data_IF_817161743577
#
_entry.id   IF_817161743577
#
_cell.length_a   1.000
_cell.length_b   1.000
_cell.length_c   1.000
_cell.angle_alpha   90.00
_cell.angle_beta   90.00
_cell.angle_gamma   90.00
#
_symmetry.space_group_name_H-M   'P 1'
#
loop_
_entity.id
_entity.type
_entity.pdbx_description
1 polymer ?
#
# COMPACT_ATOMS: atom_id res chain seq x y z
N UNK A 1 26.07 -4.36 51.12
CA UNK A 1 27.45 -3.54 51.10
C UNK A 1 27.63 -3.22 49.65
N UNK A 2 29.11 -2.42 49.21
CA UNK A 2 29.79 -2.09 48.41
C UNK A 2 31.24 -2.75 48.08
N UNK A 3 31.83 -3.86 47.44
CA UNK A 3 32.73 -4.22 47.40
C UNK A 3 33.50 -4.14 46.23
N UNK A 4 34.55 -3.60 46.51
CA UNK A 4 35.59 -3.31 45.01
C UNK A 4 36.94 -4.61 44.74
N UNK A 5 37.17 -5.22 43.80
CA UNK A 5 37.63 -6.36 43.14
C UNK A 5 39.11 -5.22 42.48
N UNK A 6 40.57 -5.57 42.39
CA UNK A 6 41.04 -5.31 41.62
C UNK A 6 42.13 -6.43 42.41
N UNK A 7 43.73 -6.50 41.94
CA UNK A 7 44.91 -7.46 41.97
C UNK A 7 45.75 -6.42 43.10
N UNK A 8 46.39 -7.19 43.83
CA UNK A 8 47.49 -6.68 44.78
C UNK A 8 48.83 -6.79 43.88
N UNK A 9 49.86 -6.33 44.41
CA UNK A 9 51.40 -6.51 44.28
C UNK A 9 51.57 -7.62 43.62
N UNK A 10 50.98 -8.53 44.32
CA UNK A 10 51.62 -9.81 44.29
C UNK A 10 50.46 -11.06 42.86
N UNK A 11 49.50 -10.04 42.46
CA UNK A 11 48.63 -10.51 41.48
C UNK A 11 48.04 -11.17 41.96
N UNK A 12 46.98 -11.23 43.10
CA UNK A 12 46.34 -11.73 43.92
C UNK A 12 44.82 -10.79 43.93
N UNK A 13 43.60 -11.77 43.51
CA UNK A 13 42.77 -10.80 43.66
C UNK A 13 42.03 -10.55 45.25
N UNK A 14 42.25 -9.34 45.41
CA UNK A 14 42.03 -8.22 46.76
C UNK A 14 40.56 -7.93 46.84
N UNK A 15 39.88 -7.65 47.78
CA UNK A 15 38.49 -6.83 48.28
C UNK A 15 38.67 -6.10 49.18
N UNK A 16 38.21 -4.46 48.69
CA UNK A 16 38.29 -3.99 49.80
C UNK A 16 37.02 -3.29 49.29
N UNK A 17 36.58 -3.11 51.04
CA UNK A 17 35.40 -2.35 51.39
C UNK A 17 35.56 -0.86 52.06
N UNK A 18 36.72 -0.67 52.13
CA UNK A 18 37.05 0.71 52.73
C UNK A 18 37.57 1.64 51.67
N UNK A 19 38.61 2.48 51.87
CA UNK A 19 39.24 3.91 51.36
C UNK A 19 40.13 2.81 50.02
N UNK A 20 39.95 3.40 49.53
CA UNK A 20 41.85 3.44 48.19
C UNK A 20 41.83 4.70 47.35
N UNK A 21 43.25 5.16 47.08
CA UNK A 21 43.38 5.39 46.48
C UNK A 21 42.68 6.56 45.77
N UNK A 22 42.63 8.14 46.33
CA UNK A 22 41.67 9.15 46.13
C UNK A 22 40.42 8.58 46.47
N UNK A 23 39.38 7.96 46.26
CA UNK A 23 38.15 7.39 46.08
C UNK A 23 37.14 7.45 47.92
N UNK A 24 36.14 7.52 48.00
CA UNK A 24 35.90 7.86 49.52
C UNK A 24 35.05 6.68 49.41
N UNK A 25 35.20 5.66 50.83
CA UNK A 25 34.40 4.49 51.04
C UNK A 25 33.08 4.24 50.43
N UNK A 26 33.02 3.42 49.62
CA UNK A 26 31.62 3.42 48.86
C UNK A 26 31.57 4.31 47.48
N UNK A 27 32.64 4.58 47.18
CA UNK A 27 32.15 4.88 45.79
C UNK A 27 33.12 3.99 44.76
N UNK A 28 33.04 4.27 43.58
CA UNK A 28 33.73 3.86 42.32
C UNK A 28 35.14 4.33 42.02
N UNK A 29 36.14 4.59 42.26
CA UNK A 29 37.75 5.23 40.97
C UNK A 29 37.30 5.99 39.94
N UNK A 30 37.54 7.31 40.02
CA UNK A 30 37.37 8.16 38.82
C UNK A 30 39.51 8.05 38.73
N UNK A 31 39.85 7.83 39.30
CA UNK A 31 41.33 7.77 39.36
C UNK A 31 42.02 6.52 38.70
N UNK A 32 42.08 5.39 39.06
CA UNK A 32 42.40 4.45 38.52
C UNK A 32 42.07 3.38 38.19
N UNK A 33 42.93 2.38 37.41
CA UNK A 33 42.14 1.01 37.14
C UNK A 33 43.14 -0.05 37.33
N UNK A 34 42.47 -1.19 37.45
CA UNK A 34 43.34 -2.37 37.42
C UNK A 34 44.64 -3.20 36.63
N UNK A 35 45.66 -3.30 37.41
CA UNK A 35 46.54 -4.34 36.77
C UNK A 35 46.99 -5.00 37.42
N UNK A 36 47.56 -6.32 36.33
CA UNK A 36 48.09 -7.12 37.45
C UNK A 36 49.01 -7.46 38.00
N UNK A 37 49.81 -5.99 38.76
CA UNK A 37 50.66 -5.65 40.01
C UNK A 37 49.71 -4.92 40.80
N UNK A 38 48.37 -4.68 40.54
CA UNK A 38 48.03 -3.22 41.40
C UNK A 38 47.07 -2.35 40.79
N UNK A 39 46.91 -1.49 41.72
CA UNK A 39 46.33 0.13 40.41
C UNK A 39 46.89 0.65 40.18
N UNK A 40 47.01 1.39 38.72
CA UNK A 40 47.74 2.28 38.05
C UNK A 40 46.74 3.22 37.82
N UNK A 41 46.93 4.48 37.35
CA UNK A 41 46.55 6.06 36.80
C UNK A 41 45.38 5.80 35.70
N UNK A 42 44.42 6.24 35.88
CA UNK A 42 43.66 6.82 34.76
C UNK A 42 44.28 8.49 34.32
N UNK A 43 45.77 8.33 33.56
CA UNK A 43 46.09 9.23 32.61
C UNK A 43 45.42 9.93 31.56
N UNK A 44 45.05 11.28 31.65
CA UNK A 44 44.19 11.72 30.97
C UNK A 44 44.45 12.26 29.84
N UNK A 45 43.27 12.35 28.70
CA UNK A 45 42.10 12.27 28.43
C UNK A 45 41.37 10.77 27.84
N UNK A 46 41.53 10.32 28.75
CA UNK A 46 41.32 8.44 29.21
C UNK A 46 40.33 8.17 29.90
N UNK A 47 40.02 6.95 29.82
CA UNK A 47 38.78 6.64 30.64
C UNK A 47 38.63 5.08 31.10
N UNK A 48 38.60 4.72 32.43
CA UNK A 48 38.45 3.81 33.27
C UNK A 48 37.30 3.04 32.43
N UNK A 49 36.97 1.67 32.98
CA UNK A 49 35.87 0.80 32.79
C UNK A 49 35.71 0.13 33.87
N UNK A 50 34.54 -0.23 34.52
CA UNK A 50 34.53 -0.78 35.66
C UNK A 50 32.89 -1.77 35.51
N UNK A 51 33.10 -2.70 36.34
CA UNK A 51 32.03 -3.81 35.59
C UNK A 51 31.08 -4.00 37.28
N UNK A 52 29.83 -3.36 36.88
CA UNK A 52 29.41 -3.92 38.50
C UNK A 52 28.21 -5.28 38.57
N UNK A 53 28.35 -6.40 39.56
CA UNK A 53 28.34 -7.48 39.85
C UNK A 53 27.06 -7.35 40.68
N UNK A 54 25.61 -7.69 40.60
CA UNK A 54 24.87 -8.08 41.98
C UNK A 54 24.85 -9.35 42.37
N UNK A 55 25.35 -10.24 44.06
CA UNK A 55 25.14 -10.51 44.72
C UNK A 55 23.82 -11.05 44.96
N UNK A 56 23.74 -12.55 45.25
CA UNK A 56 22.48 -13.45 45.90
C UNK A 56 22.11 -12.68 47.83
N UNK A 57 23.43 -12.61 47.91
CA UNK A 57 23.21 -11.92 49.56
C UNK A 57 22.45 -10.33 48.94
N UNK A 58 22.34 -9.60 48.31
CA UNK A 58 22.16 -8.23 47.89
C UNK A 58 23.26 -7.46 47.86
N UNK A 59 24.47 -7.69 48.14
CA UNK A 59 25.20 -6.95 47.91
C UNK A 59 25.95 -6.76 46.35
N UNK A 60 26.41 -5.41 46.82
CA UNK A 60 27.12 -4.96 44.97
C UNK A 60 29.01 -5.18 44.83
N UNK A 61 29.21 -5.56 43.71
CA UNK A 61 30.20 -5.99 43.70
C UNK A 61 30.70 -5.40 42.03
N UNK A 62 31.84 -4.85 42.59
CA UNK A 62 32.43 -3.77 41.52
C UNK A 62 33.92 -4.17 41.27
N UNK A 63 34.54 -4.73 39.75
CA UNK A 63 35.66 -5.22 39.37
C UNK A 63 36.04 -4.23 38.37
N UNK A 64 36.96 -3.62 39.10
CA UNK A 64 38.12 -3.11 37.92
C UNK A 64 38.33 -3.45 36.61
N UNK A 65 38.37 -2.26 35.68
CA UNK A 65 38.45 -2.89 34.28
C UNK A 65 40.58 -2.63 34.02
N UNK A 66 40.61 -3.23 33.54
CA UNK A 66 42.47 -3.72 32.76
C UNK A 66 43.01 -2.79 32.27
N UNK A 67 42.51 -1.76 31.88
CA UNK A 67 43.00 -0.70 30.47
C UNK A 67 42.68 0.73 31.32
N UNK A 68 43.44 1.47 30.53
CA UNK A 68 43.09 3.03 30.57
C UNK A 68 42.72 2.91 29.02
N UNK A 69 41.93 3.62 28.14
CA UNK A 69 40.88 3.16 26.90
C UNK A 69 40.85 4.88 26.58
N UNK A 70 40.82 5.09 25.17
CA UNK A 70 39.97 5.80 24.72
C UNK A 70 37.94 6.03 24.52
N UNK A 71 37.75 6.42 24.65
CA UNK A 71 36.26 6.83 24.85
C UNK A 71 35.67 5.34 23.72
N UNK A 72 35.74 5.65 23.01
CA UNK A 72 35.69 4.30 21.66
C UNK A 72 35.84 2.78 22.26
N UNK A 73 37.24 3.02 22.87
CA UNK A 73 37.76 1.08 23.47
C UNK A 73 37.35 1.18 24.67
N UNK A 74 36.74 1.85 25.12
CA UNK A 74 36.04 1.63 26.69
C UNK A 74 34.68 1.02 26.78
N UNK A 75 34.13 1.80 25.74
CA UNK A 75 32.29 1.47 24.88
C UNK A 75 32.47 -0.33 24.45
N UNK A 76 33.61 -0.60 24.12
CA UNK A 76 33.85 -1.90 23.71
C UNK A 76 35.14 -2.82 24.54
N UNK A 77 35.33 -2.19 25.89
CA UNK A 77 35.62 -3.33 26.61
C UNK A 77 34.96 -4.11 26.83
N UNK A 78 35.75 -5.23 27.41
CA UNK A 78 35.18 -7.03 28.00
C UNK A 78 35.46 -6.74 29.59
N UNK A 79 34.62 -7.63 29.83
CA UNK A 79 34.57 -8.12 31.13
C UNK A 79 35.92 -8.82 31.34
N UNK A 80 36.50 -8.36 32.69
CA UNK A 80 38.02 -9.22 32.68
C UNK A 80 37.89 -10.58 33.46
N UNK A 81 38.93 -10.72 34.03
CA UNK A 81 38.93 -12.22 34.16
C UNK A 81 37.98 -12.04 35.88
N UNK A 82 37.12 -12.54 36.32
CA UNK A 82 36.41 -11.97 37.53
C UNK A 82 37.13 -13.18 38.94
N UNK A 83 37.27 -12.37 40.04
CA UNK A 83 37.88 -13.48 41.39
C UNK A 83 36.13 -14.57 41.48
N UNK A 84 36.51 -15.76 41.73
CA UNK A 84 35.86 -16.86 42.25
C UNK A 84 34.68 -16.70 42.97
N UNK A 85 34.57 -15.31 43.40
CA UNK A 85 33.52 -14.84 44.16
C UNK A 85 32.73 -13.95 44.00
N UNK A 86 33.15 -13.46 42.62
CA UNK A 86 32.10 -12.53 42.22
C UNK A 86 31.86 -13.87 40.78
N UNK A 87 32.44 -14.53 40.38
CA UNK A 87 32.34 -15.54 39.05
C UNK A 87 30.86 -16.27 39.16
N UNK A 88 31.30 -17.24 40.53
CA UNK A 88 30.25 -18.00 40.64
C UNK A 88 29.11 -18.12 41.91
N UNK A 89 28.72 -16.48 42.25
CA UNK A 89 27.57 -16.45 43.24
C UNK A 89 26.83 -14.92 42.51
N UNK A 90 27.72 -14.19 41.63
CA UNK A 90 26.93 -12.94 41.34
C UNK A 90 26.52 -12.80 39.65
N UNK A 91 26.22 -12.05 39.59
CA UNK A 91 25.02 -11.83 38.25
C UNK A 91 25.54 -10.52 37.90
N UNK A 92 25.97 -10.30 36.76
CA UNK A 92 26.25 -8.92 36.09
C UNK A 92 25.38 -8.15 35.80
N UNK A 93 25.46 -6.42 36.35
CA UNK A 93 24.59 -5.61 36.64
C UNK A 93 24.92 -4.26 35.68
N UNK A 94 26.08 -3.86 35.68
CA UNK A 94 26.29 -2.67 34.62
C UNK A 94 27.74 -2.37 34.02
N UNK A 95 28.08 -1.97 33.40
CA UNK A 95 30.02 -1.51 32.42
C UNK A 95 29.19 0.03 33.00
N UNK A 96 30.32 0.55 33.77
CA UNK A 96 30.57 1.91 34.21
C UNK A 96 31.88 3.03 33.25
N UNK A 97 31.78 3.71 32.76
CA UNK A 97 32.89 4.19 32.04
C UNK A 97 32.88 5.47 32.88
N UNK A 98 34.25 6.16 33.24
CA UNK A 98 34.49 7.41 34.13
C UNK A 98 35.43 7.95 32.93
N UNK A 99 35.82 9.10 33.11
CA UNK A 99 36.95 10.00 32.75
C UNK A 99 38.20 10.12 34.02
N UNK A 100 39.31 10.14 33.80
CA UNK A 100 40.32 10.89 34.32
C UNK A 100 39.94 11.40 35.25
N UNK A 101 39.54 11.64 36.80
CA UNK A 101 39.67 12.80 37.88
C UNK A 101 37.94 13.22 37.57
N UNK A 102 37.06 12.59 36.47
CA UNK A 102 35.93 13.40 36.43
C UNK A 102 34.88 12.55 37.58
N UNK A 103 34.50 13.72 38.16
CA UNK A 103 33.35 13.81 39.14
C UNK A 103 31.78 12.70 38.77
N UNK A 104 31.74 12.73 37.84
CA UNK A 104 30.98 12.13 36.65
C UNK A 104 31.20 11.03 36.23
N UNK A 105 29.94 10.39 36.08
CA UNK A 105 29.94 9.11 35.28
C UNK A 105 30.20 9.50 33.43
N UNK A 106 30.90 9.03 32.88
CA UNK A 106 30.73 9.43 31.34
C UNK A 106 29.71 8.23 30.24
N UNK A 107 29.44 7.33 31.33
CA UNK A 107 28.56 6.32 30.60
C UNK A 107 28.25 5.06 31.46
N UNK A 108 26.72 4.69 31.67
CA UNK A 108 26.56 3.78 32.51
C UNK A 108 25.43 2.92 31.84
N UNK A 109 25.99 1.78 31.10
CA UNK A 109 25.31 0.80 30.68
C UNK A 109 24.96 -0.73 31.56
N UNK A 110 23.64 -0.72 31.71
CA UNK A 110 22.84 -1.55 32.40
C UNK A 110 23.44 -2.97 31.50
N UNK A 111 23.43 -3.90 32.32
CA UNK A 111 23.66 -5.51 31.59
C UNK A 111 22.07 -6.07 31.62
N UNK A 112 20.74 -5.12 32.36
CA UNK A 112 19.67 -5.57 32.60
C UNK A 112 18.79 -4.42 31.08
N UNK A 113 18.26 -4.83 30.30
CA UNK A 113 17.88 -3.91 29.44
C UNK A 113 16.40 -3.99 30.12
N UNK A 114 15.87 -2.86 30.87
CA UNK A 114 14.35 -2.94 30.95
C UNK A 114 13.93 -2.61 29.72
N UNK A 115 13.65 -3.50 28.92
CA UNK A 115 12.85 -3.70 27.77
C UNK A 115 11.51 -4.08 28.35
N UNK A 116 10.58 -2.85 28.00
CA UNK A 116 9.26 -3.00 28.41
C UNK A 116 8.58 -2.74 26.91
N UNK A 117 8.81 -4.08 25.95
CA UNK A 117 8.23 -3.69 25.09
C UNK A 117 6.77 -3.42 24.72
N UNK A 118 6.00 -2.33 24.97
CA UNK A 118 4.60 -2.43 24.45
C UNK A 118 5.02 -1.03 23.34
N UNK A 119 5.51 -0.73 21.97
CA UNK A 119 5.31 -0.01 20.94
C UNK A 119 4.31 -0.65 20.14
N UNK A 120 3.35 -1.25 20.15
CA UNK A 120 2.49 -1.35 18.76
C UNK A 120 1.09 -0.49 19.22
N UNK A 121 0.41 -0.10 17.63
CA UNK A 121 1.52 1.16 17.35
C UNK A 121 1.28 2.31 17.83
N UNK A 122 2.59 3.02 17.21
CA UNK A 122 2.23 4.83 17.86
C UNK A 122 1.55 5.35 16.50
N UNK A 123 0.98 4.59 15.34
CA UNK A 123 0.21 5.03 14.47
C UNK A 123 0.09 3.77 13.30
N UNK A 124 -0.86 3.04 13.00
CA UNK A 124 -1.16 2.32 11.81
C UNK A 124 -0.07 2.33 10.98
N UNK A 125 0.19 3.50 10.58
CA UNK A 125 1.17 3.52 9.51
C UNK A 125 2.47 2.91 9.33
N UNK A 126 2.76 2.61 10.95
CA UNK A 126 4.48 2.21 10.89
C UNK A 126 4.35 0.34 10.91
N UNK A 127 3.74 -0.45 10.08
CA UNK A 127 3.67 -1.63 9.96
C UNK A 127 4.10 -1.84 8.76
N UNK A 128 5.79 -1.25 8.62
CA UNK A 128 6.29 -1.60 7.24
C UNK A 128 5.72 -2.80 5.76
N UNK A 129 4.85 -2.00 4.91
CA UNK A 129 4.09 -3.52 3.98
C UNK A 129 2.93 -2.66 3.88
N UNK A 130 2.12 -1.73 4.01
CA UNK A 130 0.83 -1.14 3.38
C UNK A 130 1.20 0.26 2.62
N UNK A 131 2.28 0.02 1.90
CA UNK A 131 2.93 1.09 0.80
C UNK A 131 2.86 0.49 -0.49
N UNK A 132 3.72 -0.61 -0.53
CA UNK A 132 3.90 -1.61 -1.60
C UNK A 132 2.42 -2.68 -2.04
N UNK A 133 1.74 -3.14 -0.87
CA UNK A 133 0.32 -4.35 -0.78
C UNK A 133 -0.34 -3.97 0.18
N UNK A 134 -0.56 -2.46 -0.04
CA UNK A 134 -2.12 -2.44 0.46
C UNK A 134 -3.52 -2.33 -0.43
N UNK A 135 -3.43 -3.57 -0.64
CA UNK A 135 -4.69 -3.90 -1.95
C UNK A 135 -6.06 -2.72 -1.31
N UNK A 136 -6.07 -2.60 -0.25
CA UNK A 136 -7.15 -2.14 -0.01
C UNK A 136 -7.36 -0.76 0.80
N UNK A 137 -6.41 0.70 0.32
CA UNK A 137 -7.35 1.78 0.72
C UNK A 137 -6.22 2.69 -0.05
N UNK A 138 -6.23 3.20 -1.10
CA UNK A 138 -6.54 4.46 -1.69
C UNK A 138 -6.91 5.00 -2.72
N UNK A 139 -7.92 4.89 -3.17
CA UNK A 139 -8.38 5.52 -4.03
C UNK A 139 -8.97 7.00 -3.56
N UNK A 140 -7.97 7.63 -3.61
CA UNK A 140 -8.36 9.46 -3.13
C UNK A 140 -9.33 9.36 -4.62
N UNK A 141 -10.24 10.27 -4.15
CA UNK A 141 -11.16 10.69 -5.28
C UNK A 141 -10.78 10.73 -6.39
N UNK A 142 -9.51 11.17 -6.90
CA UNK A 142 -9.14 11.71 -8.13
C UNK A 142 -8.55 10.65 -8.76
N UNK A 143 -7.95 9.96 -8.06
CA UNK A 143 -7.42 8.28 -8.79
C UNK A 143 -8.34 7.85 -9.29
N UNK A 144 -9.06 7.36 -8.13
CA UNK A 144 -10.32 6.42 -8.32
C UNK A 144 -11.82 7.19 -9.21
N UNK A 145 -11.90 8.32 -9.36
CA UNK A 145 -12.47 8.85 -10.50
C UNK A 145 -12.07 8.39 -11.94
N UNK A 146 -10.30 8.85 -12.12
CA UNK A 146 -9.52 8.41 -12.97
C UNK A 146 -9.34 7.18 -13.97
N UNK A 147 -9.46 6.24 -12.73
CA UNK A 147 -9.24 4.79 -13.11
C UNK A 147 -11.01 4.34 -13.43
N UNK A 148 -12.20 4.83 -12.91
CA UNK A 148 -13.42 4.46 -12.74
C UNK A 148 -14.31 5.28 -14.74
N UNK A 149 -13.27 6.59 -14.70
CA UNK A 149 -13.38 6.95 -16.28
C UNK A 149 -12.71 6.45 -17.23
N UNK A 150 -11.23 6.20 -16.96
CA UNK A 150 -10.57 4.93 -17.75
C UNK A 150 -11.22 3.34 -18.14
N UNK A 151 -12.13 2.89 -17.64
CA UNK A 151 -13.24 1.59 -17.67
C UNK A 151 -13.90 2.31 -18.35
N UNK A 152 -13.72 1.62 -19.70
CA UNK A 152 -14.83 1.52 -20.62
C UNK A 152 -15.91 0.19 -20.23
N UNK A 153 -17.32 1.04 -19.92
CA UNK A 153 -18.52 0.35 -19.41
C UNK A 153 -18.48 -1.18 -19.77
N UNK A 154 -17.94 -1.81 -20.65
CA UNK A 154 -18.12 -3.56 -21.38
C UNK A 154 -17.12 -3.79 -20.89
N UNK A 155 -16.04 -3.46 -20.57
CA UNK A 155 -14.48 -4.31 -19.91
C UNK A 155 -13.98 -4.64 -18.74
N UNK A 156 -15.04 -4.80 -18.10
CA UNK A 156 -14.76 -5.40 -16.61
C UNK A 156 -14.68 -7.25 -16.30
N UNK A 157 -14.10 -7.46 -17.67
CA UNK A 157 -14.03 -9.34 -17.46
C UNK A 157 -15.71 -10.01 -18.35
N UNK A 158 -14.54 -10.71 -19.37
CA UNK A 158 -15.56 -11.58 -20.60
C UNK A 158 -16.74 -10.76 -20.99
N UNK A 159 -16.69 -10.39 -22.42
CA UNK A 159 -17.70 -9.54 -22.84
C UNK A 159 -19.29 -10.25 -22.64
N UNK A 160 -19.62 -9.37 -22.13
CA UNK A 160 -21.10 -10.06 -20.99
C UNK A 160 -22.37 -9.37 -21.79
N UNK A 161 -23.82 -9.90 -21.81
CA UNK A 161 -25.00 -9.22 -22.26
C UNK A 161 -25.34 -7.94 -21.07
N UNK A 162 -25.19 -6.93 -22.14
CA UNK A 162 -25.03 -5.38 -21.06
C UNK A 162 -26.84 -5.13 -20.73
N UNK A 163 -27.44 -5.98 -19.91
CA UNK A 163 -28.75 -6.01 -19.65
C UNK A 163 -29.38 -4.84 -18.16
N UNK A 164 -27.66 -4.44 -17.82
CA UNK A 164 -28.24 -3.36 -16.62
C UNK A 164 -28.24 -1.94 -17.04
N UNK A 165 -27.36 -1.28 -18.02
CA UNK A 165 -27.46 -0.01 -18.77
C UNK A 165 -28.28 -0.12 -20.26
N UNK A 166 -28.96 -0.89 -20.78
CA UNK A 166 -29.38 -0.44 -21.97
C UNK A 166 -29.96 0.79 -22.38
N UNK A 167 -29.75 1.72 -23.15
CA UNK A 167 -31.24 2.66 -24.00
C UNK A 167 -32.13 2.57 -23.92
N UNK A 168 -32.88 3.31 -23.59
CA UNK A 168 -34.15 3.64 -23.25
C UNK A 168 -35.25 5.21 -23.85
N UNK A 169 -36.08 4.80 -23.72
CA UNK A 169 -36.46 5.97 -24.16
C UNK A 169 -36.35 7.03 -22.54
N UNK A 170 -35.79 6.70 -21.47
CA UNK A 170 -35.27 7.81 -20.83
C UNK A 170 -34.07 7.88 -20.16
N UNK A 171 -33.01 7.04 -20.65
CA UNK A 171 -31.97 7.43 -20.36
C UNK A 171 -30.99 6.55 -22.00
N UNK A 172 -29.89 7.16 -22.72
CA UNK A 172 -29.30 6.74 -23.71
C UNK A 172 -28.17 6.01 -23.76
N UNK A 173 -27.99 5.17 -22.21
CA UNK A 173 -27.50 3.99 -21.77
C UNK A 173 -26.81 3.24 -23.36
N UNK A 174 -26.48 1.91 -23.30
CA UNK A 174 -25.71 0.46 -23.86
C UNK A 174 -26.46 0.53 -25.06
N UNK A 175 -25.94 -0.15 -26.23
CA UNK A 175 -26.92 -0.54 -26.79
C UNK A 175 -27.26 -1.97 -26.81
N UNK A 176 -28.63 -3.18 -26.62
CA UNK A 176 -28.34 -4.43 -26.18
C UNK A 176 -28.01 -5.60 -27.01
N UNK A 177 -27.58 -6.59 -26.71
CA UNK A 177 -27.02 -7.73 -27.41
C UNK A 177 -27.96 -7.59 -29.18
N UNK A 178 -27.39 -7.48 -30.23
CA UNK A 178 -27.95 -7.39 -31.23
C UNK A 178 -28.83 -9.31 -31.62
N UNK A 179 -29.57 -9.47 -32.51
CA UNK A 179 -30.11 -10.79 -32.96
C UNK A 179 -29.34 -11.96 -34.16
N UNK A 180 -28.29 -11.27 -34.59
CA UNK A 180 -27.52 -11.36 -35.59
C UNK A 180 -28.38 -11.63 -36.81
N UNK A 181 -29.61 -11.12 -37.04
CA UNK A 181 -30.74 -11.50 -38.00
C UNK A 181 -31.13 -9.71 -38.43
N UNK A 182 -31.24 -8.97 -39.52
CA UNK A 182 -31.35 -7.93 -40.13
C UNK A 182 -32.71 -7.51 -39.55
N UNK A 183 -32.84 -7.46 -38.11
CA UNK A 183 -33.72 -6.12 -37.52
C UNK A 183 -33.17 -5.06 -37.15
N UNK A 184 -33.68 -4.40 -36.92
CA UNK A 184 -33.38 -3.07 -36.47
C UNK A 184 -34.15 -2.92 -35.34
N UNK A 185 -33.11 -2.14 -34.24
CA UNK A 185 -33.46 -1.17 -32.94
C UNK A 185 -34.71 -0.43 -32.55
N UNK A 186 -35.51 -0.72 -31.69
CA UNK A 186 -36.54 0.28 -31.71
C UNK A 186 -36.25 1.37 -30.64
N UNK A 187 -36.56 2.86 -30.32
CA UNK A 187 -36.28 3.66 -29.51
C UNK A 187 -36.64 3.29 -28.05
N UNK A 188 -37.78 2.67 -28.06
CA UNK A 188 -38.16 1.20 -26.97
C UNK A 188 -37.50 0.35 -26.14
N UNK A 189 -35.75 -0.07 -26.74
CA UNK A 189 -35.06 -1.04 -26.27
C UNK A 189 -35.08 -2.24 -26.94
N UNK A 190 -36.33 -2.14 -27.90
CA UNK A 190 -36.47 -3.99 -28.28
C UNK A 190 -36.08 -4.07 -30.30
N UNK A 191 -35.34 -5.45 -30.24
CA UNK A 191 -35.52 -5.54 -31.86
C UNK A 191 -36.80 -5.62 -32.47
N UNK A 192 -36.82 -5.43 -33.85
CA UNK A 192 -37.61 -5.58 -34.55
C UNK A 192 -37.51 -5.92 -35.53
N UNK A 193 -38.36 -7.13 -36.28
CA UNK A 193 -37.90 -7.55 -37.74
C UNK A 193 -38.14 -6.62 -38.91
N UNK A 194 -37.81 -6.02 -39.89
CA UNK A 194 -38.34 -5.40 -41.01
C UNK A 194 -39.29 -6.53 -41.33
N UNK A 195 -40.41 -6.39 -41.58
CA UNK A 195 -41.60 -6.63 -41.78
C UNK A 195 -41.57 -6.29 -43.14
N UNK A 196 -41.29 -6.62 -44.18
CA UNK A 196 -41.26 -5.96 -45.58
C UNK A 196 -42.74 -5.56 -45.65
N UNK A 197 -43.08 -4.87 -45.89
CA UNK A 197 -44.00 -3.63 -46.27
C UNK A 197 -44.71 -3.69 -47.29
N UNK A 198 -45.85 -3.64 -47.87
CA UNK A 198 -46.53 -4.57 -49.10
C UNK A 198 -45.68 -3.78 -50.01
N UNK A 199 -45.04 -4.73 -51.02
CA UNK A 199 -44.50 -4.60 -52.15
C UNK A 199 -45.07 -3.86 -52.94
N UNK A 200 -44.93 -2.63 -53.06
CA UNK A 200 -44.96 -2.02 -54.96
C UNK A 200 -44.73 -3.09 -55.32
N UNK A 201 -46.08 -3.69 -56.34
CA UNK A 201 -46.13 -3.94 -57.11
C UNK A 201 -45.74 -3.70 -58.36
N UNK A 202 -44.87 -3.84 -59.46
CA UNK A 202 -44.82 -2.92 -60.36
C UNK A 202 -45.04 -3.64 -61.69
N UNK A 203 -45.48 -3.38 -62.83
CA UNK A 203 -45.70 -3.76 -63.96
C UNK A 203 -45.42 -2.78 -65.11
N UNK A 204 -44.73 -3.30 -66.22
CA UNK A 204 -44.59 -2.59 -67.29
C UNK A 204 -45.63 -2.79 -68.11
N UNK A 205 -46.34 -1.27 -68.91
CA UNK A 205 -47.22 -1.94 -69.94
C UNK A 205 -47.12 -0.66 -71.14
N UNK A 206 -46.70 -1.49 -72.31
CA UNK A 206 -46.18 -0.40 -73.23
C UNK A 206 -47.78 0.02 -74.33
N UNK A 207 -48.14 1.23 -74.13
CA UNK A 207 -48.91 1.80 -75.02
C UNK A 207 -48.66 2.35 -76.19
N UNK A 208 -49.28 2.21 -77.41
CA UNK A 208 -49.22 2.86 -78.81
C UNK A 208 -49.75 4.35 -78.32
N UNK A 209 -50.22 5.04 -77.50
CA UNK A 209 -50.75 6.13 -77.57
C UNK A 209 -51.96 6.81 -78.15
N UNK A 210 -52.71 5.95 -78.99
CA UNK A 210 -53.62 6.37 -79.47
C UNK A 210 -55.17 5.77 -79.30
N UNK A 211 -55.02 4.72 -78.72
CA UNK A 211 -56.34 4.07 -77.88
C UNK A 211 -56.37 4.00 -76.40
N UNK A 212 -57.21 4.14 -75.99
CA UNK A 212 -57.79 3.79 -74.02
C UNK A 212 -57.43 2.03 -73.97
N UNK A 213 -56.93 1.84 -73.24
CA UNK A 213 -56.88 0.56 -73.09
C UNK A 213 -56.72 -0.30 -71.52
N UNK A 214 -57.59 -1.32 -71.34
CA UNK A 214 -58.24 -1.70 -69.99
C UNK A 214 -56.59 -2.75 -69.49
N UNK A 215 -56.12 -1.95 -68.23
CA UNK A 215 -54.74 -2.58 -68.05
C UNK A 215 -55.32 -3.24 -66.77
N UNK A 216 -55.24 -4.84 -66.98
CA UNK A 216 -55.72 -5.77 -66.02
C UNK A 216 -54.31 -6.30 -65.35
N UNK A 217 -54.22 -6.15 -63.97
CA UNK A 217 -53.59 -6.39 -63.08
C UNK A 217 -54.12 -7.61 -62.14
N UNK A 218 -52.92 -8.74 -61.65
CA UNK A 218 -53.19 -9.81 -60.87
C UNK A 218 -53.41 -9.66 -59.34
N UNK A 219 -53.17 -8.08 -58.94
CA UNK A 219 -53.83 -7.67 -57.63
C UNK A 219 -54.83 -6.81 -58.07
N UNK A 220 -55.33 -6.18 -56.13
CA UNK A 220 -56.24 -5.10 -56.13
C UNK A 220 -55.11 -4.12 -56.18
N UNK A 221 -54.91 -3.03 -56.92
CA UNK A 221 -54.29 -1.60 -56.86
C UNK A 221 -54.95 -0.64 -55.85
N UNK A 222 -54.45 -0.30 -54.77
CA UNK A 222 -54.94 1.06 -54.25
C UNK A 222 -54.65 2.58 -54.83
N UNK A 223 -53.84 2.45 -55.87
CA UNK A 223 -53.38 3.52 -56.62
C UNK A 223 -52.41 3.34 -57.93
N UNK A 224 -52.76 3.63 -58.47
CA UNK A 224 -51.81 3.76 -59.78
C UNK A 224 -51.15 5.09 -60.25
N UNK A 225 -49.73 4.95 -60.27
CA UNK A 225 -49.38 6.01 -61.24
C UNK A 225 -48.84 5.70 -62.45
N UNK A 226 -48.79 6.99 -63.49
CA UNK A 226 -48.58 6.60 -64.64
C UNK A 226 -47.39 7.66 -65.14
N UNK A 227 -46.85 7.05 -65.13
CA UNK A 227 -45.24 8.15 -65.59
C UNK A 227 -45.67 8.22 -67.20
N UNK A 228 -45.91 9.03 -68.21
CA UNK A 228 -45.88 9.21 -69.71
C UNK A 228 -44.61 9.82 -70.12
N UNK A 229 -43.90 10.94 -69.57
CA UNK A 229 -42.51 11.50 -69.65
C UNK A 229 -42.42 12.45 -68.34
N UNK A 230 -41.26 13.48 -68.65
CA UNK A 230 -40.50 14.11 -67.37
C UNK A 230 -41.74 15.25 -67.44
N UNK A 231 -42.68 15.45 -68.60
CA UNK A 231 -43.87 17.11 -67.86
C UNK A 231 -45.09 15.94 -67.67
N UNK A 232 -45.25 15.16 -68.22
CA UNK A 232 -47.12 14.74 -68.06
C UNK A 232 -46.51 13.20 -67.08
N UNK A 233 -47.58 13.54 -65.62
CA UNK A 233 -47.84 11.84 -64.77
C UNK A 233 -49.32 12.57 -64.35
N UNK A 234 -49.67 10.86 -63.96
CA UNK A 234 -51.12 10.92 -63.60
C UNK A 234 -51.40 9.96 -62.61
N UNK A 235 -52.15 10.19 -61.64
CA UNK A 235 -52.67 9.85 -60.57
C UNK A 235 -53.94 9.15 -60.54
N UNK A 236 -53.81 7.98 -60.70
CA UNK A 236 -55.43 6.81 -60.17
C UNK A 236 -55.90 6.51 -59.33
N UNK A 237 -56.34 6.64 -58.51
CA UNK A 237 -57.21 6.14 -57.46
C UNK A 237 -58.37 5.46 -57.24
N UNK A 238 -58.31 3.76 -57.94
CA UNK A 238 -59.46 2.88 -57.91
C UNK A 238 -60.46 2.88 -56.90
N UNK A 239 -61.91 3.74 -57.58
CA UNK A 239 -63.27 3.70 -56.52
C UNK A 239 -63.48 4.87 -55.80
N UNK A 240 -62.89 6.15 -56.61
CA UNK A 240 -62.65 7.61 -56.40
C UNK A 240 -63.01 8.08 -56.97
N UNK A 241 -63.62 8.81 -58.23
CA UNK A 241 -63.72 9.96 -58.82
C UNK A 241 -62.79 10.53 -58.69
N UNK A 242 -61.69 11.00 -59.06
CA UNK A 242 -60.97 12.63 -58.99
C UNK A 242 -60.94 13.07 -60.29
N UNK A 243 -61.68 14.48 -60.31
CA UNK A 243 -61.28 15.53 -61.53
C UNK A 243 -60.31 16.60 -61.06
N UNK A 244 -59.57 17.14 -61.61
CA UNK A 244 -58.58 17.62 -61.96
C UNK A 244 -59.06 18.76 -62.34
N UNK A 245 -59.28 19.62 -61.92
CA UNK A 245 -59.77 20.92 -62.60
C UNK A 245 -58.83 21.70 -63.20
N UNK A 246 -58.12 21.66 -64.45
CA UNK A 246 -57.28 22.55 -64.97
C UNK A 246 -57.41 23.92 -64.80
N UNK A 247 -56.19 25.04 -64.06
CA UNK A 247 -56.48 26.41 -63.80
C UNK A 247 -56.29 27.08 -65.30
#
# INVERSE_FOLDING_TARGET
SFTRWYHDAGGNWISNTGIEGASAAGQISNEHYDTPTGLADIAGPRYGVFWLFIHFDSDLHVVYGTGNYKLAQAEMAVVPVLPEAVRDFSTLAAKIIVGSADPNFTSIVSAYETLFPVSTPPNHDDLGGIVTDNHHARYTNAEAIAAAKTVKLDDFATPDDNTDLDFSTLKHGLVPKGTNVGDYLKDNGTWATVIAGKSIATGSYTGDGTDDRQITTGFKCSMVVIYRDTARNAIIIPSKAFAIDDA
#
